data_IF_749966912850
#
_entry.id   IF_749966912850
#
_cell.length_a   1.000
_cell.length_b   1.000
_cell.length_c   1.000
_cell.angle_alpha   90.00
_cell.angle_beta   90.00
_cell.angle_gamma   90.00
#
_symmetry.space_group_name_H-M   'P 1'
#
loop_
_entity.id
_entity.type
_entity.pdbx_description
1 polymer ?
#
# COMPACT_ATOMS: atom_id res chain seq x y z
N UNK A 1 13.87 -6.67 -5.02
CA UNK A 1 12.60 -6.20 -4.04
C UNK A 1 12.01 -7.44 -3.60
N UNK A 2 11.28 -7.46 -2.48
CA UNK A 2 10.66 -8.72 -1.56
C UNK A 2 10.36 -8.45 -0.80
N UNK A 3 8.43 -8.46 -0.56
CA UNK A 3 8.04 -7.69 0.99
C UNK A 3 8.85 -8.46 1.95
N UNK A 4 8.98 -7.48 2.78
CA UNK A 4 9.46 -7.97 3.91
C UNK A 4 8.52 -8.06 5.38
N UNK A 5 7.88 -8.89 5.47
CA UNK A 5 6.85 -9.38 6.86
C UNK A 5 6.97 -8.82 7.73
N UNK A 6 8.36 -8.33 8.32
CA UNK A 6 8.35 -7.47 9.32
C UNK A 6 7.88 -6.11 9.20
N UNK A 7 7.44 -5.94 8.47
CA UNK A 7 6.53 -4.19 8.22
C UNK A 7 4.97 -4.73 8.01
N UNK A 8 4.69 -6.26 8.54
CA UNK A 8 3.07 -6.39 8.62
C UNK A 8 3.11 -7.15 9.79
N UNK A 9 2.02 -6.58 10.53
CA UNK A 9 1.35 -7.79 11.94
C UNK A 9 0.92 -8.63 11.59
N UNK A 10 0.57 -10.14 12.25
CA UNK A 10 -0.23 -10.87 11.78
C UNK A 10 -1.09 -10.35 11.55
N UNK A 11 -2.22 -9.84 12.79
CA UNK A 11 -3.44 -9.39 12.06
C UNK A 11 -3.53 -8.54 11.09
N UNK A 12 -2.77 -7.66 10.59
CA UNK A 12 -2.97 -7.35 8.97
C UNK A 12 -2.96 -8.22 8.13
N UNK A 13 -2.20 -9.17 7.94
CA UNK A 13 -2.18 -10.61 7.27
C UNK A 13 -3.17 -10.99 7.19
N UNK A 14 -3.54 -11.57 8.92
CA UNK A 14 -5.16 -11.97 8.35
C UNK A 14 -6.08 -11.39 7.67
N UNK A 15 -6.18 -9.96 8.16
CA UNK A 15 -7.07 -8.69 8.10
C UNK A 15 -6.99 -9.16 6.35
N UNK A 16 -5.98 -8.93 5.61
CA UNK A 16 -6.05 -8.73 4.36
C UNK A 16 -6.57 -9.81 3.85
N UNK A 17 -6.08 -11.60 4.53
CA UNK A 17 -6.94 -12.87 3.93
C UNK A 17 -8.50 -12.77 4.09
N UNK A 18 -8.50 -12.07 5.12
CA UNK A 18 -10.25 -12.34 5.26
C UNK A 18 -10.90 -11.21 4.69
N UNK A 19 -10.41 -10.13 3.26
CA UNK A 19 -11.09 -9.52 2.58
C UNK A 19 -12.25 -10.22 1.48
N UNK A 20 -13.58 -10.52 1.58
CA UNK A 20 -14.25 -10.82 0.71
C UNK A 20 -14.75 -10.03 -0.83
N UNK A 21 -13.25 -9.14 -1.20
CA UNK A 21 -13.83 -8.67 -2.04
C UNK A 21 -14.91 -8.04 -2.65
N UNK A 22 -15.78 -7.69 -1.26
CA UNK A 22 -17.11 -7.16 -1.38
C UNK A 22 -17.71 -5.61 -2.49
N UNK A 23 -16.08 -4.66 -2.58
CA UNK A 23 -16.39 -3.68 -3.35
C UNK A 23 -16.67 -2.05 -2.66
N UNK A 24 -17.49 -2.86 -1.21
CA UNK A 24 -17.93 -1.34 -0.43
C UNK A 24 -17.22 0.19 -0.24
N UNK A 25 -15.56 -1.01 -0.54
CA UNK A 25 -14.45 -0.05 0.05
C UNK A 25 -14.13 1.55 -1.05
N UNK A 26 -14.90 0.40 -2.50
CA UNK A 26 -14.31 1.57 -3.47
C UNK A 26 -15.27 2.46 -3.60
N UNK A 27 -16.69 2.18 -3.07
CA UNK A 27 -17.85 3.34 -3.80
C UNK A 27 -17.43 4.35 -2.51
N UNK A 28 -17.03 4.21 -1.45
CA UNK A 28 -16.56 4.92 -0.72
C UNK A 28 -15.44 6.03 -0.16
N UNK A 29 -14.46 5.62 -1.41
CA UNK A 29 -12.97 6.19 -1.57
C UNK A 29 -13.27 7.65 -2.08
N UNK A 30 -13.00 8.42 -1.60
CA UNK A 30 -13.34 10.34 -1.79
C UNK A 30 -12.37 10.47 -3.14
N UNK A 31 -10.64 9.64 -3.37
CA UNK A 31 -9.60 9.64 -3.84
C UNK A 31 -9.99 9.04 -5.33
N UNK A 32 -10.63 8.23 -4.92
CA UNK A 32 -11.08 7.51 -5.96
C UNK A 32 -12.45 7.66 -6.97
N UNK A 33 -13.26 8.05 -6.36
CA UNK A 33 -14.35 9.01 -6.75
C UNK A 33 -13.91 10.31 -7.85
N UNK A 34 -12.46 11.01 -7.33
CA UNK A 34 -12.26 11.92 -8.20
C UNK A 34 -11.29 11.29 -9.12
N UNK A 35 -10.36 10.90 -8.96
CA UNK A 35 -9.85 10.37 -10.39
C UNK A 35 -9.47 9.36 -11.08
N UNK A 36 -10.55 8.57 -10.50
CA UNK A 36 -11.16 7.30 -11.52
C UNK A 36 -9.73 6.37 -11.62
N UNK A 37 -8.66 6.40 -11.23
CA UNK A 37 -7.91 5.11 -11.50
C UNK A 37 -8.14 4.41 -10.66
N UNK A 38 -7.40 2.97 -11.30
CA UNK A 38 -7.46 1.65 -10.45
C UNK A 38 -6.64 1.35 -9.63
N UNK A 39 -5.08 1.94 -9.77
CA UNK A 39 -4.64 1.93 -8.56
C UNK A 39 -4.61 2.14 -7.26
N UNK A 40 -5.60 3.09 -6.96
CA UNK A 40 -5.82 4.03 -6.30
C UNK A 40 -6.80 3.15 -5.08
N UNK A 41 -7.98 2.89 -5.63
CA UNK A 41 -8.34 1.78 -4.94
C UNK A 41 -8.39 1.39 -3.80
N UNK A 42 -9.22 0.96 -2.37
CA UNK A 42 -8.25 -0.02 -1.46
C UNK A 42 -8.67 -1.55 -1.80
N UNK A 43 -9.20 -2.12 -2.63
CA UNK A 43 -9.52 -3.14 -3.03
C UNK A 43 -8.14 -3.87 -3.51
N UNK A 44 -7.71 -2.84 -4.77
CA UNK A 44 -6.54 -3.09 -5.30
C UNK A 44 -5.29 -3.68 -4.73
N UNK A 45 -5.07 -2.58 -3.70
CA UNK A 45 -3.86 -2.65 -3.04
C UNK A 45 -3.80 -3.61 -2.32
N UNK A 46 -4.74 -4.04 -1.71
CA UNK A 46 -4.99 -5.27 -0.94
C UNK A 46 -4.34 -6.21 -1.51
N UNK A 47 -5.43 -6.34 -2.96
CA UNK A 47 -4.63 -7.98 -4.15
C UNK A 47 -3.80 -8.04 -4.29
N UNK A 48 -3.09 -6.96 -4.23
CA UNK A 48 -1.49 -6.51 -5.10
C UNK A 48 -0.64 -6.77 -4.14
N UNK A 49 -0.66 -6.36 -2.62
CA UNK A 49 -0.11 -6.94 -1.66
C UNK A 49 -0.07 -8.13 -1.35
N UNK A 50 -1.20 -8.88 -1.29
CA UNK A 50 -1.06 -10.17 -1.25
C UNK A 50 -0.63 -11.27 -2.31
N UNK A 51 -0.87 -10.39 -3.48
CA UNK A 51 -0.40 -11.40 -5.08
C UNK A 51 1.78 -10.95 -5.06
N UNK A 52 2.38 -9.94 -4.24
CA UNK A 52 3.70 -9.34 -4.46
C UNK A 52 3.88 -10.27 -3.60
N UNK A 53 3.26 -10.29 -2.02
CA UNK A 53 3.51 -11.38 -0.55
C UNK A 53 3.58 -13.01 -1.33
N UNK A 54 2.95 -13.36 -1.98
CA UNK A 54 2.80 -14.79 -2.49
C UNK A 54 3.64 -15.40 -3.18
N UNK A 55 3.71 -14.60 -4.21
CA UNK A 55 4.93 -14.50 -5.27
C UNK A 55 6.41 -14.47 -4.66
N UNK A 56 6.54 -12.87 -3.74
CA UNK A 56 7.78 -13.52 -3.00
C UNK A 56 8.03 -14.64 -2.13
N UNK A 57 7.51 -14.99 -1.59
CA UNK A 57 7.33 -16.08 -0.26
C UNK A 57 7.76 -17.32 -0.89
N UNK A 58 6.88 -17.91 -1.32
CA UNK A 58 6.06 -19.61 -1.94
C UNK A 58 6.87 -19.71 -3.46
N UNK A 59 7.56 -18.65 -3.75
CA UNK A 59 8.75 -19.29 -4.67
C UNK A 59 8.35 -20.10 -6.15
N UNK A 60 8.21 -21.45 -6.18
CA UNK A 60 8.26 -22.47 -6.82
C UNK A 60 6.71 -22.89 -7.23
N UNK A 61 6.17 -22.91 -5.93
CA UNK A 61 4.54 -23.37 -5.41
C UNK A 61 3.33 -21.94 -5.97
N UNK A 62 3.90 -20.29 -5.94
CA UNK A 62 3.21 -19.86 -6.51
C UNK A 62 3.13 -19.70 -8.11
N UNK A 63 4.94 -20.18 -9.03
CA UNK A 63 4.59 -20.63 -10.00
C UNK A 63 3.73 -21.32 -10.42
N UNK A 64 3.50 -22.34 -9.43
CA UNK A 64 2.41 -23.68 -9.95
C UNK A 64 1.14 -23.10 -10.44
N UNK A 65 0.64 -22.23 -8.95
CA UNK A 65 -0.49 -21.74 -9.36
C UNK A 65 -0.96 -20.54 -9.93
N UNK A 66 -0.15 -20.38 -11.07
CA UNK A 66 0.34 -19.19 -12.20
C UNK A 66 0.55 -17.33 -11.44
N UNK A 67 0.91 -17.63 -10.20
CA UNK A 67 1.71 -16.32 -9.71
C UNK A 67 2.77 -16.17 -9.67
N UNK A 68 2.96 -14.79 -10.74
CA UNK A 68 4.29 -14.85 -11.33
C UNK A 68 5.19 -13.38 -10.42
N UNK A 69 6.06 -13.12 -10.37
CA UNK A 69 6.98 -12.35 -9.57
C UNK A 69 6.29 -10.80 -9.89
N UNK A 70 6.38 -9.64 -9.37
CA UNK A 70 5.81 -8.56 -9.92
C UNK A 70 7.09 -7.98 -10.28
N UNK A 71 6.69 -7.38 -11.75
CA UNK A 71 8.06 -6.24 -12.59
C UNK A 71 7.99 -5.29 -11.77
N UNK A 72 8.83 -4.69 -11.99
CA UNK A 72 9.45 -2.85 -11.32
C UNK A 72 8.23 -2.26 -11.66
N UNK A 73 7.73 -1.92 -12.76
CA UNK A 73 6.64 -1.31 -13.17
C UNK A 73 5.45 -1.70 -12.56
N UNK A 74 5.04 -2.29 -12.31
CA UNK A 74 3.89 -3.16 -11.07
C UNK A 74 4.04 -2.91 -9.99
N UNK A 75 5.32 -2.52 -9.65
CA UNK A 75 5.58 -2.13 -7.95
C UNK A 75 5.67 -0.65 -7.77
N UNK A 76 6.22 -0.02 -8.95
CA UNK A 76 6.08 1.40 -9.17
C UNK A 76 4.73 2.09 -8.97
N UNK A 77 4.18 1.45 -10.06
CA UNK A 77 2.71 1.89 -10.44
C UNK A 77 1.94 1.72 -8.93
N UNK A 78 1.78 0.43 -7.85
CA UNK A 78 1.44 0.10 -6.89
C UNK A 78 2.07 0.94 -5.82
N UNK A 79 2.93 1.66 -5.98
CA UNK A 79 3.76 2.51 -5.19
C UNK A 79 2.75 4.05 -4.94
N UNK A 80 1.95 4.43 -6.02
CA UNK A 80 1.69 5.73 -6.80
C UNK A 80 0.33 5.62 -6.27
N UNK A 81 -0.63 4.56 -6.29
CA UNK A 81 -1.76 4.24 -5.86
C UNK A 81 -1.67 4.14 -4.24
N UNK A 82 -0.77 3.57 -3.62
CA UNK A 82 -0.79 3.62 -2.11
C UNK A 82 -0.59 5.05 -1.99
N UNK A 83 0.60 5.50 -1.97
CA UNK A 83 0.90 7.52 -1.81
C UNK A 83 -0.45 8.87 -1.81
N UNK A 84 -1.13 8.16 -3.48
CA UNK A 84 -2.41 8.87 -3.53
C UNK A 84 -3.63 8.91 -2.14
N UNK A 85 -3.30 7.72 -1.68
CA UNK A 85 -4.34 7.91 -0.13
C UNK A 85 -4.40 8.87 0.70
N UNK A 86 -5.79 9.29 1.04
CA UNK A 86 -5.25 10.47 1.88
C UNK A 86 -5.56 9.82 3.28
N UNK A 87 -4.98 8.44 3.77
CA UNK A 87 -5.84 7.83 5.12
C UNK A 87 -6.56 8.06 5.73
N UNK A 88 -8.09 8.83 5.03
CA UNK A 88 -8.92 9.26 5.83
C UNK A 88 -9.60 7.54 6.63
N UNK A 89 -9.38 6.60 6.67
CA UNK A 89 -9.98 5.46 6.90
C UNK A 89 -11.83 5.03 6.71
N UNK A 90 -11.94 5.91 5.65
CA UNK A 90 -13.45 5.85 5.25
C UNK A 90 -14.15 3.98 4.78
N UNK A 91 -12.74 3.74 3.86
CA UNK A 91 -13.02 2.28 3.66
C UNK A 91 -13.01 1.29 5.25
N UNK A 92 -11.92 1.70 6.17
CA UNK A 92 -12.75 0.68 6.86
C UNK A 92 -14.03 0.48 8.07
N UNK A 93 -14.27 2.04 8.06
CA UNK A 93 -15.94 2.17 8.49
C UNK A 93 -16.64 1.19 7.57
N UNK A 94 -16.96 1.31 6.59
CA UNK A 94 -17.86 0.74 5.92
C UNK A 94 -17.66 -1.03 5.58
N UNK A 95 -16.30 -1.34 5.81
CA UNK A 95 -15.64 -2.98 5.61
C UNK A 95 -16.76 -4.34 6.44
N UNK A 96 -17.23 -4.43 5.83
CA UNK A 96 -18.26 -6.13 6.85
C UNK A 96 -17.24 -6.72 7.42
N UNK A 97 -15.97 -6.71 7.54
CA UNK A 97 -15.03 -7.59 7.71
C UNK A 97 -14.23 -7.24 8.88
N UNK A 98 -14.50 -5.67 9.03
CA UNK A 98 -13.84 -4.74 10.18
C UNK A 98 -12.26 -4.82 9.41
N UNK A 99 -11.56 -5.03 8.27
CA UNK A 99 -10.25 -4.33 7.79
C UNK A 99 -9.54 -3.03 8.81
N UNK A 100 -8.64 -2.95 9.76
CA UNK A 100 -8.15 -1.47 10.05
C UNK A 100 -7.14 -1.37 8.87
N UNK A 101 -7.96 -0.58 7.90
CA UNK A 101 -7.10 -0.12 6.63
C UNK A 101 -5.89 0.89 6.75
N UNK A 102 -6.44 1.83 8.12
CA UNK A 102 -5.52 3.04 7.88
C UNK A 102 -4.32 2.39 8.34
N UNK A 103 -3.74 1.48 9.38
CA UNK A 103 -2.45 0.73 9.70
C UNK A 103 -1.53 0.03 8.93
N UNK A 104 -3.00 -0.78 7.80
CA UNK A 104 -1.97 -0.94 7.06
C UNK A 104 -1.81 -0.40 5.70
N UNK A 105 -2.32 0.59 5.45
CA UNK A 105 -1.60 1.70 4.46
C UNK A 105 -0.06 2.30 4.55
N UNK A 106 0.28 2.21 6.29
CA UNK A 106 1.16 2.82 6.49
C UNK A 106 2.09 1.85 6.79
N UNK A 107 1.89 0.77 6.82
CA UNK A 107 2.60 -0.62 6.70
C UNK A 107 3.07 -0.77 5.16
N UNK A 108 2.31 -0.75 4.28
CA UNK A 108 2.44 -0.93 2.76
C UNK A 108 3.56 0.35 2.06
N UNK A 109 3.38 1.31 2.79
CA UNK A 109 3.68 3.08 2.72
C UNK A 109 5.58 2.46 3.27
N UNK A 110 5.62 1.92 4.41
CA UNK A 110 7.05 1.52 5.24
C UNK A 110 7.94 1.01 4.21
N UNK A 111 7.11 -0.42 3.37
CA UNK A 111 7.90 -1.38 2.94
C UNK A 111 8.18 -1.02 0.99
N UNK A 112 7.15 0.25 0.93
CA UNK A 112 7.58 1.04 -0.38
C UNK A 112 9.34 2.14 0.08
N UNK A 113 8.87 2.67 1.29
CA UNK A 113 10.30 3.26 1.71
C UNK A 113 11.19 2.12 1.48
N UNK A 114 11.34 1.34 1.89
CA UNK A 114 12.09 -0.02 2.06
C UNK A 114 12.95 -0.66 0.44
N UNK A 115 11.57 -0.42 -0.42
CA UNK A 115 12.51 -0.65 -2.15
C UNK A 115 12.59 0.82 -2.88
N UNK A 116 12.40 2.00 -2.01
CA UNK A 116 12.61 3.37 -2.61
C UNK A 116 11.87 3.85 -3.63
N UNK A 117 10.54 3.49 -3.65
CA UNK A 117 9.08 3.63 -4.57
C UNK A 117 8.46 4.30 -3.19
N UNK A 118 8.92 5.94 -2.95
CA UNK A 118 8.16 6.73 -2.30
C UNK A 118 8.59 8.02 -2.92
N UNK A 119 7.63 9.41 -3.05
CA UNK A 119 7.49 10.57 -3.58
C UNK A 119 9.03 11.32 -3.90
N UNK A 120 9.81 11.82 -4.47
CA UNK A 120 10.95 12.21 -4.02
C UNK A 120 10.89 13.82 -3.78
N UNK A 121 9.66 14.26 -3.37
CA UNK A 121 9.56 15.27 -2.55
C UNK A 121 10.21 15.47 -0.97
N UNK A 122 9.97 13.71 -0.73
CA UNK A 122 10.18 13.63 0.61
C UNK A 122 11.35 13.76 1.18
N UNK A 123 12.15 13.59 0.29
CA UNK A 123 14.27 13.79 0.01
C UNK A 123 14.28 14.87 0.35
N UNK A 124 13.70 15.67 0.00
CA UNK A 124 13.93 17.43 0.25
C UNK A 124 13.35 17.65 1.28
N UNK A 125 11.70 17.07 2.27
CA UNK A 125 11.69 16.96 3.23
C UNK A 125 12.19 16.82 4.51
N UNK A 126 12.64 15.51 4.33
CA UNK A 126 13.71 14.75 5.22
C UNK A 126 14.67 15.82 5.13
N UNK A 127 15.82 16.04 4.34
CA UNK A 127 16.73 16.98 4.34
C UNK A 127 16.73 18.75 5.11
N UNK A 128 15.30 19.17 4.85
CA UNK A 128 15.00 20.47 5.46
C UNK A 128 15.21 19.92 7.35
N UNK A 129 14.18 19.24 7.52
CA UNK A 129 13.83 18.83 8.81
C UNK A 129 14.91 18.06 9.42
N UNK A 130 15.67 17.75 8.54
CA UNK A 130 17.21 17.29 9.43
C UNK A 130 18.30 18.32 9.27
N UNK A 131 18.60 19.23 8.57
CA UNK A 131 19.20 20.06 8.82
C UNK A 131 18.86 21.71 8.99
N UNK A 132 17.54 21.85 8.62
CA UNK A 132 17.03 23.35 9.19
C UNK A 132 16.18 23.12 10.33
N UNK A 133 15.73 21.75 10.73
CA UNK A 133 14.63 21.77 12.04
C UNK A 133 13.27 22.25 11.60
N UNK A 134 12.97 22.77 10.63
CA UNK A 134 11.35 22.61 9.96
C UNK A 134 10.89 22.18 8.74
N UNK A 135 9.98 22.03 8.25
CA UNK A 135 9.50 21.45 7.00
C UNK A 135 9.73 22.60 5.96
N UNK A 136 9.66 24.21 6.15
CA UNK A 136 9.41 25.43 5.58
C UNK A 136 10.62 25.69 4.66
N UNK A 137 12.23 24.88 5.58
CA UNK A 137 13.37 25.12 4.97
C UNK A 137 14.25 27.15 5.01
N UNK A 138 13.22 27.50 5.67
CA UNK A 138 13.36 28.84 5.71
C UNK A 138 13.86 29.06 7.14
N UNK A 139 15.07 29.75 7.89
CA UNK A 139 15.75 30.17 8.56
C UNK A 139 15.30 31.01 9.66
#
# INVERSE_FOLDING_TARGET
MKIDLAHFTLRQMMEMEACTRCGECIETCPTYAEVRNEEIHPLQKIAQTKSFWKADHLGLLARLFGIRPATEGERSTYGRGVYQCTLCARCHVVCPVQIDTRPLWISMREQLVGWGLYPEIFDTLRDRVTNQHNIAGED
#
